data_IF_304322558390
#
_entry.id   IF_304322558390
#
_cell.length_a   1.000
_cell.length_b   1.000
_cell.length_c   1.000
_cell.angle_alpha   90.00
_cell.angle_beta   90.00
_cell.angle_gamma   90.00
#
_symmetry.space_group_name_H-M   'P 1'
#
loop_
_entity.id
_entity.type
_entity.pdbx_description
1 polymer ?
#
# COMPACT_ATOMS: atom_id res chain seq x y z
N UNK A 1 9.00 11.00 -28.32
CA UNK A 1 9.60 11.78 -27.19
C UNK A 1 10.24 10.79 -26.66
N UNK A 2 11.32 10.21 -25.94
CA UNK A 2 11.64 9.63 -24.76
C UNK A 2 11.15 10.38 -23.63
N UNK A 3 10.69 9.43 -22.67
CA UNK A 3 10.39 9.81 -21.39
C UNK A 3 11.32 9.40 -20.87
N UNK A 4 12.48 10.09 -19.89
CA UNK A 4 13.29 9.59 -19.08
C UNK A 4 13.11 8.17 -18.19
N UNK A 5 13.81 7.59 -18.08
CA UNK A 5 13.74 6.58 -17.02
C UNK A 5 13.75 6.52 -15.87
N UNK A 6 13.95 8.24 -15.39
CA UNK A 6 13.77 8.23 -13.60
C UNK A 6 12.64 8.80 -13.20
N UNK A 7 11.27 7.96 -13.13
CA UNK A 7 10.14 7.67 -12.60
C UNK A 7 10.21 7.96 -11.19
N UNK A 8 10.96 8.51 -10.88
CA UNK A 8 11.43 8.80 -9.30
C UNK A 8 11.19 10.25 -8.50
N UNK A 9 10.30 10.00 -7.96
CA UNK A 9 9.79 11.40 -6.73
C UNK A 9 10.26 11.61 -5.89
N UNK A 10 10.81 12.45 -5.19
CA UNK A 10 11.15 12.28 -3.90
C UNK A 10 10.12 13.25 -2.85
N UNK A 11 9.92 13.13 -1.77
CA UNK A 11 8.76 13.68 -0.82
C UNK A 11 10.09 14.14 0.43
N UNK A 12 9.80 15.95 0.61
CA UNK A 12 10.66 16.47 1.82
C UNK A 12 9.85 15.44 2.55
N UNK A 13 10.80 15.21 4.13
CA UNK A 13 10.65 14.36 5.25
C UNK A 13 10.18 15.70 5.77
N UNK A 14 10.22 16.79 6.11
CA UNK A 14 9.63 18.30 6.78
C UNK A 14 7.85 17.97 5.90
N UNK A 15 7.34 17.76 4.71
CA UNK A 15 6.10 17.64 4.10
C UNK A 15 4.88 17.12 5.51
N UNK A 16 4.45 17.61 5.57
CA UNK A 16 3.10 17.68 7.17
C UNK A 16 2.14 18.26 6.30
N UNK A 17 0.72 17.87 5.74
CA UNK A 17 -0.31 18.50 5.31
C UNK A 17 -1.22 19.18 6.67
N UNK A 18 -2.12 19.32 6.60
CA UNK A 18 -2.96 20.25 7.39
C UNK A 18 -3.70 19.18 8.10
N UNK A 19 -4.49 19.33 9.18
CA UNK A 19 -5.18 17.82 10.19
C UNK A 19 -6.13 17.53 10.02
N UNK A 20 -7.06 17.96 8.67
CA UNK A 20 -8.51 17.56 7.74
C UNK A 20 -7.86 17.36 6.46
N UNK A 21 -6.26 17.10 6.27
CA UNK A 21 -6.21 17.38 4.40
C UNK A 21 -6.85 16.12 3.59
N UNK A 22 -7.25 14.95 4.35
CA UNK A 22 -7.63 13.68 4.21
C UNK A 22 -9.21 13.67 4.34
N UNK A 23 -9.78 14.86 5.22
CA UNK A 23 -11.39 15.15 5.41
C UNK A 23 -12.08 14.05 4.58
N UNK A 24 -13.47 13.11 4.98
CA UNK A 24 -14.41 12.63 3.91
C UNK A 24 -13.97 12.06 2.93
N UNK A 25 -12.82 11.52 2.82
CA UNK A 25 -12.23 10.28 2.27
C UNK A 25 -12.09 9.12 2.45
N UNK A 26 -12.68 8.11 1.79
CA UNK A 26 -12.44 6.96 2.24
C UNK A 26 -11.64 6.07 1.69
N UNK A 27 -10.78 5.46 2.20
CA UNK A 27 -9.18 4.99 2.03
C UNK A 27 -9.40 3.36 2.98
N UNK A 28 -9.20 2.41 1.55
CA UNK A 28 -9.01 1.10 2.32
C UNK A 28 -7.67 0.78 2.17
N UNK A 29 -6.82 0.43 3.36
CA UNK A 29 -5.51 -0.24 3.33
C UNK A 29 -5.17 -1.59 3.68
N UNK A 30 -4.44 -2.36 2.88
CA UNK A 30 -3.93 -3.55 3.01
C UNK A 30 -3.28 -3.89 3.69
N UNK A 31 -2.95 -5.05 4.73
CA UNK A 31 -2.13 -4.57 5.53
C UNK A 31 -1.81 -4.08 6.81
N UNK A 32 -3.22 -3.75 7.33
CA UNK A 32 -3.72 -2.43 7.96
C UNK A 32 -3.33 -2.78 9.24
N UNK A 33 -3.45 -4.33 9.56
CA UNK A 33 -2.64 -4.77 11.29
C UNK A 33 -1.29 -4.59 11.65
N UNK A 34 -0.63 -4.61 10.71
CA UNK A 34 0.64 -4.11 11.28
C UNK A 34 2.05 -3.19 10.38
N UNK A 35 2.84 -2.98 11.03
CA UNK A 35 3.96 -1.86 10.68
C UNK A 35 3.67 -1.13 9.61
N UNK A 36 4.06 -0.68 8.35
CA UNK A 36 3.67 0.58 7.42
C UNK A 36 2.25 0.65 7.40
N UNK A 37 1.37 -0.73 6.85
CA UNK A 37 0.05 -0.75 6.98
C UNK A 37 -0.74 0.17 7.99
N UNK A 38 -0.13 -0.63 9.32
CA UNK A 38 -0.94 -0.05 10.40
C UNK A 38 -0.83 1.71 10.99
N UNK A 39 0.35 1.98 10.36
CA UNK A 39 0.99 3.88 10.50
C UNK A 39 0.22 4.19 9.80
N UNK A 40 0.15 3.96 8.01
CA UNK A 40 -0.98 4.66 6.94
C UNK A 40 -1.90 5.00 7.64
N UNK A 41 -2.49 3.61 7.92
CA UNK A 41 -4.25 4.00 8.55
C UNK A 41 -4.56 4.91 9.52
N UNK A 42 -3.58 4.99 10.66
CA UNK A 42 -3.40 5.78 12.14
C UNK A 42 -3.01 7.57 11.38
N UNK A 43 -2.06 7.64 10.13
CA UNK A 43 -1.79 8.49 9.94
C UNK A 43 -3.46 9.24 9.00
N UNK A 44 -3.83 8.24 8.45
CA UNK A 44 -4.79 8.76 7.16
C UNK A 44 -6.02 9.12 7.65
N UNK A 45 -6.48 8.37 9.07
CA UNK A 45 -7.29 8.84 10.03
C UNK A 45 -7.03 9.96 10.95
N UNK A 46 -5.99 10.36 11.19
CA UNK A 46 -5.33 11.40 11.93
C UNK A 46 -5.69 12.67 11.40
N UNK A 47 -5.48 12.12 9.79
CA UNK A 47 -6.08 13.64 9.01
C UNK A 47 -7.27 13.55 8.46
N UNK A 48 -8.41 12.96 8.77
CA UNK A 48 -9.66 13.25 8.54
C UNK A 48 -10.24 11.99 7.42
N UNK A 49 -9.97 10.96 7.50
CA UNK A 49 -9.82 10.05 6.97
C UNK A 49 -10.67 8.98 7.00
N UNK A 50 -12.19 8.04 6.93
CA UNK A 50 -12.36 7.19 7.39
C UNK A 50 -11.82 6.25 6.66
N UNK A 51 -11.27 4.83 7.24
CA UNK A 51 -9.91 3.92 7.11
C UNK A 51 -10.68 2.83 6.97
N UNK A 52 -11.16 1.66 6.03
CA UNK A 52 -11.28 0.82 6.07
C UNK A 52 -9.89 -0.23 6.15
N UNK A 53 -9.60 -1.04 7.32
CA UNK A 53 -8.58 -1.68 8.11
C UNK A 53 -8.77 -3.07 6.97
N UNK A 54 -7.76 -3.76 6.56
CA UNK A 54 -7.85 -4.78 5.54
C UNK A 54 -6.37 -5.59 6.20
N UNK A 55 -6.65 -6.72 6.61
CA UNK A 55 -5.68 -7.79 7.50
C UNK A 55 -6.06 -8.67 7.93
N UNK A 56 -5.79 -10.15 7.65
CA UNK A 56 -6.20 -11.70 8.43
C UNK A 56 -6.42 -11.58 9.83
N UNK A 57 -5.24 -11.09 10.39
CA UNK A 57 -5.00 -10.76 12.09
C UNK A 57 -6.13 -10.26 12.70
N UNK A 58 -7.41 -11.16 12.83
CA UNK A 58 -8.86 -10.01 13.53
C UNK A 58 -7.84 -9.13 14.99
N UNK A 59 -7.23 -9.22 15.89
CA UNK A 59 -6.73 -8.92 17.13
C UNK A 59 -5.72 -7.73 16.82
N UNK A 60 -5.03 -7.82 15.44
CA UNK A 60 -3.91 -6.66 15.12
C UNK A 60 -4.98 -5.43 14.45
N UNK A 61 -5.89 -5.89 14.11
CA UNK A 61 -7.31 -5.02 13.60
C UNK A 61 -7.94 -3.95 14.21
N UNK A 62 -8.27 -5.06 15.30
CA UNK A 62 -9.42 -4.72 16.49
C UNK A 62 -7.70 -3.51 17.18
N UNK A 63 -7.03 -3.65 17.29
CA UNK A 63 -5.86 -3.16 17.68
C UNK A 63 -5.41 -1.53 17.41
N UNK A 64 -5.44 -1.80 16.29
CA UNK A 64 -5.33 -0.17 15.25
C UNK A 64 -6.74 0.20 15.18
N UNK A 65 -7.83 -0.24 15.32
CA UNK A 65 -9.36 0.80 15.35
C UNK A 65 -9.40 0.96 16.70
N UNK A 66 -9.04 0.27 17.48
CA UNK A 66 -8.82 1.03 19.22
C UNK A 66 -8.19 1.99 19.12
N UNK A 67 -6.77 2.03 18.72
CA UNK A 67 -6.06 3.39 18.73
C UNK A 67 -6.96 4.53 17.69
N UNK A 68 -7.20 4.43 16.51
CA UNK A 68 -7.77 5.70 15.57
C UNK A 68 -9.05 5.88 16.73
N UNK A 69 -9.88 5.34 17.31
CA UNK A 69 -10.96 5.63 18.00
C UNK A 69 -10.39 6.34 18.89
N UNK A 70 -8.81 5.82 19.78
CA UNK A 70 -8.70 7.26 20.75
C UNK A 70 -8.31 8.27 20.55
N UNK A 71 -7.81 8.33 19.10
CA UNK A 71 -7.22 9.71 18.71
C UNK A 71 -8.37 10.59 18.00
N UNK A 72 -9.80 10.45 18.21
CA UNK A 72 -11.14 11.02 18.07
C UNK A 72 -11.21 10.91 16.89
N UNK A 73 -10.23 10.52 15.50
CA UNK A 73 -10.50 10.40 14.36
C UNK A 73 -12.03 9.95 13.63
N UNK A 74 -12.26 9.73 12.96
CA UNK A 74 -13.57 9.17 11.82
C UNK A 74 -13.53 7.25 12.48
N UNK A 75 -14.37 7.28 12.92
CA UNK A 75 -14.82 5.55 12.90
C UNK A 75 -14.18 4.84 11.88
N UNK A 76 -13.20 3.71 11.95
CA UNK A 76 -12.83 3.10 10.64
C UNK A 76 -13.56 1.71 10.67
N UNK A 77 -13.72 1.70 9.69
CA UNK A 77 -13.80 -0.29 9.32
C UNK A 77 -13.16 -1.31 9.19
N UNK A 78 -13.63 -2.67 9.89
CA UNK A 78 -12.19 -3.59 9.76
C UNK A 78 -12.96 -4.37 9.07
N UNK A 79 -12.08 -4.99 7.82
CA UNK A 79 -12.98 -6.20 7.07
C UNK A 79 -11.49 -7.36 7.29
N UNK A 80 -11.50 -8.49 7.85
CA UNK A 80 -10.72 -9.37 7.52
C UNK A 80 -10.65 -10.49 6.49
N UNK A 81 -9.73 -10.46 6.31
CA UNK A 81 -9.60 -10.61 4.96
C UNK A 81 -7.60 -11.72 4.73
N UNK A 82 -7.76 -12.94 4.83
CA UNK A 82 -6.23 -13.26 3.97
C UNK A 82 -6.45 -13.28 2.60
N UNK A 83 -4.84 -12.41 2.14
CA UNK A 83 -4.58 -12.05 0.92
C UNK A 83 -4.05 -14.12 0.21
N UNK A 84 -3.47 -14.51 1.17
CA UNK A 84 -2.72 -16.00 0.14
C UNK A 84 -3.79 -16.86 -0.16
N UNK A 85 -5.26 -16.59 0.40
CA UNK A 85 -6.31 -17.33 0.30
C UNK A 85 -7.21 -16.72 -0.64
N UNK A 86 -6.93 -15.80 -0.81
CA UNK A 86 -8.38 -15.07 -1.54
C UNK A 86 -8.64 -14.89 -3.15
N UNK A 87 -10.00 -15.60 -3.50
CA UNK A 87 -10.12 -15.64 -5.16
C UNK A 87 -11.03 -14.31 -5.34
N UNK A 88 -11.12 -14.08 -6.92
CA UNK A 88 -11.58 -13.14 -7.14
C UNK A 88 -12.92 -12.76 -6.93
N UNK A 89 -13.60 -13.55 -6.57
CA UNK A 89 -15.03 -13.73 -5.64
C UNK A 89 -14.75 -12.56 -4.70
N UNK A 90 -13.88 -13.50 -3.63
CA UNK A 90 -13.67 -12.50 -2.28
C UNK A 90 -13.07 -11.03 -2.48
N UNK A 91 -12.17 -10.63 -3.28
CA UNK A 91 -12.87 -8.90 -3.41
C UNK A 91 -14.03 -8.47 -4.25
N UNK A 92 -14.37 -9.07 -4.95
CA UNK A 92 -15.98 -8.50 -5.64
C UNK A 92 -16.56 -8.28 -4.25
N UNK A 93 -16.58 -9.15 -3.60
CA UNK A 93 -17.88 -9.13 -2.50
C UNK A 93 -17.42 -8.13 -1.65
N UNK A 94 -15.43 -8.06 -1.39
CA UNK A 94 -15.22 -6.80 -0.71
C UNK A 94 -15.65 -4.99 -1.68
N UNK A 95 -15.27 -5.51 -2.46
CA UNK A 95 -16.21 -4.49 -3.14
C UNK A 95 -17.43 -3.96 -3.31
N UNK A 96 -18.31 -4.56 -2.93
CA UNK A 96 -19.62 -4.53 -3.27
C UNK A 96 -20.17 -4.13 -1.49
N UNK A 97 -19.76 -4.87 -0.55
CA UNK A 97 -20.00 -4.03 0.78
C UNK A 97 -19.20 -3.03 0.58
N UNK A 98 -18.14 -2.23 0.25
CA UNK A 98 -17.65 -0.91 0.18
C UNK A 98 -18.06 -0.22 -0.70
N UNK A 99 -19.06 -0.73 -1.58
CA UNK A 99 -19.84 -0.14 -2.13
C UNK A 99 -21.23 0.53 -2.04
N UNK A 100 -21.93 -0.95 -1.06
CA UNK A 100 -23.26 -0.45 -0.52
C UNK A 100 -23.11 0.54 0.86
N UNK A 101 -22.17 0.46 1.58
CA UNK A 101 -21.95 1.75 2.43
C UNK A 101 -21.60 2.61 2.50
N UNK A 102 -20.31 2.70 1.91
CA UNK A 102 -19.64 4.19 1.42
C UNK A 102 -20.13 4.75 -0.03
N UNK A 103 -20.57 4.12 -0.64
CA UNK A 103 -21.23 4.24 -2.54
C UNK A 103 -19.63 4.43 -3.36
N UNK A 104 -18.67 4.97 -2.49
CA UNK A 104 -17.35 4.95 -3.32
C UNK A 104 -15.88 5.07 -2.90
N UNK A 105 -14.75 4.84 -3.15
CA UNK A 105 -13.81 4.53 -3.17
C UNK A 105 -12.39 5.82 -2.84
N UNK A 106 -12.09 6.25 -2.28
CA UNK A 106 -10.94 7.84 -2.53
C UNK A 106 -9.85 7.15 -2.51
N UNK A 107 -9.08 6.08 -1.84
CA UNK A 107 -7.93 6.15 -1.77
C UNK A 107 -7.87 4.50 -1.52
N UNK A 108 -7.39 3.55 -2.41
CA UNK A 108 -6.37 2.04 -2.19
C UNK A 108 -4.94 2.08 -1.62
N UNK A 109 -4.10 1.67 -0.24
CA UNK A 109 -3.32 1.56 -0.11
C UNK A 109 -3.00 -0.21 -0.29
N UNK A 110 -1.91 -0.72 -0.84
CA UNK A 110 -1.68 -1.97 -0.94
C UNK A 110 -0.59 -1.84 -0.12
N UNK A 111 -0.33 -2.45 1.18
CA UNK A 111 0.36 -2.10 1.99
C UNK A 111 0.74 -3.59 2.65
N UNK A 112 0.26 -4.41 2.69
CA UNK A 112 0.04 -5.92 2.79
C UNK A 112 1.02 -6.61 1.81
N UNK A 113 2.37 -7.38 2.39
CA UNK A 113 3.56 -8.03 1.95
C UNK A 113 3.96 -9.54 2.53
N UNK A 114 4.65 -10.19 2.01
CA UNK A 114 5.03 -10.93 2.28
C UNK A 114 6.32 -11.33 1.96
N UNK A 115 7.42 -11.45 2.23
CA UNK A 115 8.62 -11.42 2.25
C UNK A 115 9.08 -13.03 1.91
N UNK A 116 8.64 -13.97 2.02
CA UNK A 116 9.36 -15.11 1.78
C UNK A 116 10.31 -15.76 2.94
N UNK A 117 11.53 -16.77 2.71
CA UNK A 117 12.85 -16.90 2.95
C UNK A 117 13.75 -16.33 1.84
N UNK A 118 14.81 -15.63 2.27
CA UNK A 118 15.99 -14.91 1.06
C UNK A 118 16.99 -16.15 1.03
N UNK A 119 16.82 -16.69 -0.24
CA UNK A 119 17.40 -17.98 -0.89
C UNK A 119 18.14 -17.47 -2.02
N UNK A 120 18.99 -18.36 -2.50
CA UNK A 120 19.22 -18.49 -3.65
C UNK A 120 18.23 -19.04 -4.57
N UNK A 121 18.19 -18.85 -5.92
CA UNK A 121 17.07 -19.20 -6.66
C UNK A 121 17.10 -20.84 -6.77
N UNK A 122 18.25 -21.47 -7.26
CA UNK A 122 18.36 -22.61 -6.93
C UNK A 122 17.40 -23.55 -6.44
N UNK A 123 17.38 -22.91 -5.02
CA UNK A 123 17.27 -23.99 -3.70
C UNK A 123 15.70 -22.76 -2.77
N UNK A 124 15.16 -22.09 -3.81
CA UNK A 124 13.98 -21.36 -3.74
C UNK A 124 13.08 -22.07 -3.60
N UNK A 125 12.31 -22.13 -2.00
CA UNK A 125 10.89 -23.19 -1.98
C UNK A 125 9.72 -22.32 -3.16
N UNK A 126 8.97 -24.13 -3.57
CA UNK A 126 8.10 -23.08 -4.89
C UNK A 126 7.03 -22.92 -4.29
N UNK A 127 6.73 -23.11 -2.90
CA UNK A 127 5.10 -23.22 -2.08
C UNK A 127 5.22 -22.03 -1.95
N UNK A 128 6.62 -21.46 -0.94
CA UNK A 128 6.75 -19.79 -1.25
C UNK A 128 7.14 -19.19 -1.94
N UNK A 129 7.37 -19.36 -2.97
CA UNK A 129 7.50 -18.48 -4.24
C UNK A 129 5.63 -17.98 -4.52
N UNK A 130 4.81 -19.35 -4.95
CA UNK A 130 3.89 -18.71 -5.32
C UNK A 130 3.17 -18.06 -4.14
N UNK A 131 2.98 -18.38 -2.99
CA UNK A 131 2.31 -17.62 -1.85
C UNK A 131 2.93 -16.42 -1.71
N UNK A 132 4.67 -15.85 -1.84
CA UNK A 132 4.98 -14.61 -2.04
C UNK A 132 4.30 -13.60 -3.11
N UNK A 133 4.15 -14.24 -4.41
CA UNK A 133 3.53 -13.79 -6.04
C UNK A 133 2.19 -13.35 -5.45
N UNK A 134 1.35 -14.60 -4.96
CA UNK A 134 0.15 -14.49 -4.32
C UNK A 134 -0.16 -13.30 -3.81
N UNK A 135 0.20 -13.20 -2.47
CA UNK A 135 0.23 -11.67 -1.93
C UNK A 135 1.19 -10.43 -2.33
N UNK A 136 2.13 -10.43 -2.84
CA UNK A 136 2.45 -8.89 -3.67
C UNK A 136 1.77 -8.54 -4.91
N UNK A 137 1.73 -9.74 -5.73
CA UNK A 137 1.69 -9.28 -7.13
C UNK A 137 -0.53 -9.53 -7.17
N UNK A 138 -1.10 -10.54 -6.79
CA UNK A 138 -2.07 -11.18 -7.94
C UNK A 138 -3.04 -10.64 -6.67
N UNK A 139 -3.00 -10.14 -5.51
CA UNK A 139 -3.77 -10.30 -4.08
C UNK A 139 -3.81 -8.45 -4.66
N UNK A 140 -2.74 -7.72 -5.12
CA UNK A 140 -2.79 -6.04 -5.13
C UNK A 140 -3.71 -5.98 -6.38
N UNK A 141 -3.18 -7.17 -7.73
CA UNK A 141 -3.76 -6.63 -8.91
C UNK A 141 -5.57 -7.02 -8.94
N UNK A 142 -5.73 -7.80 -8.28
CA UNK A 142 -7.73 -8.01 -7.57
C UNK A 142 -8.28 -7.55 -7.65
N UNK A 143 -7.78 -7.19 -6.10
CA UNK A 143 -8.42 -5.89 -5.52
C UNK A 143 -8.34 -4.85 -6.33
N UNK A 144 -7.52 -4.47 -6.84
CA UNK A 144 -7.52 -3.33 -7.38
C UNK A 144 -8.20 -3.18 -8.65
N UNK A 145 -8.55 -4.43 -9.33
CA UNK A 145 -9.52 -4.62 -10.54
C UNK A 145 -11.13 -4.87 -9.57
N UNK A 146 -11.47 -5.15 -8.83
CA UNK A 146 -12.41 -4.97 -7.94
C UNK A 146 -12.84 -3.59 -7.68
N UNK A 147 -11.92 -2.98 -6.84
CA UNK A 147 -12.30 -1.08 -6.55
C UNK A 147 -11.96 -0.46 -7.92
N UNK A 148 -11.89 -0.53 -9.03
CA UNK A 148 -11.77 0.40 -9.99
C UNK A 148 -12.90 0.84 -10.30
N UNK A 149 -14.20 0.65 -10.16
CA UNK A 149 -15.87 0.78 -10.23
C UNK A 149 -16.12 1.98 -9.23
N UNK A 150 -15.57 1.52 -8.18
CA UNK A 150 -15.54 2.55 -7.07
C UNK A 150 -14.71 3.71 -6.88
N UNK A 151 -13.65 3.34 -7.15
CA UNK A 151 -12.60 4.58 -7.53
C UNK A 151 -12.62 5.55 -8.54
N UNK A 152 -13.55 5.18 -9.29
CA UNK A 152 -14.17 5.81 -10.36
C UNK A 152 -15.22 7.09 -10.74
N UNK A 153 -15.70 6.37 -9.20
CA UNK A 153 -16.73 7.26 -8.30
C UNK A 153 -16.36 8.42 -7.48
N UNK A 154 -15.43 8.24 -6.99
CA UNK A 154 -14.56 9.94 -6.44
C UNK A 154 -14.19 10.79 -7.60
N UNK A 155 -14.25 12.18 -6.60
CA UNK A 155 -13.90 13.29 -7.50
C UNK A 155 -12.12 13.36 -6.97
N UNK A 156 -11.76 12.90 -6.62
CA UNK A 156 -9.87 12.56 -6.20
C UNK A 156 -9.52 10.89 -5.82
N UNK A 157 -9.02 9.96 -6.81
CA UNK A 157 -8.84 8.63 -6.12
C UNK A 157 -7.17 8.19 -6.58
N UNK A 158 -6.89 8.20 -5.59
CA UNK A 158 -5.32 7.41 -5.54
C UNK A 158 -5.36 6.35 -4.93
N UNK A 159 -4.20 5.23 -6.00
CA UNK A 159 -3.96 4.11 -6.21
C UNK A 159 -2.33 4.11 -5.63
N UNK A 160 -2.06 3.57 -4.85
CA UNK A 160 -0.89 3.34 -3.84
C UNK A 160 -0.35 2.50 -3.83
N UNK A 161 0.68 1.83 -4.32
CA UNK A 161 1.29 0.43 -4.10
C UNK A 161 2.89 0.21 -3.28
N UNK A 162 2.96 -0.32 -1.81
CA UNK A 162 4.37 -0.52 -1.20
C UNK A 162 5.13 -1.17 -2.25
N UNK A 163 6.34 -0.50 -2.64
CA UNK A 163 7.34 -0.98 -3.32
C UNK A 163 8.58 -1.56 -2.22
N UNK A 164 9.73 -1.29 -3.11
CA UNK A 164 10.85 -1.16 -2.49
C UNK A 164 11.78 -0.97 -3.46
N UNK A 165 13.51 -0.56 -2.74
CA UNK A 165 14.90 -0.62 -3.55
C UNK A 165 15.06 -1.67 -4.67
N UNK A 166 14.55 -3.02 -4.14
CA UNK A 166 14.72 -4.22 -4.86
C UNK A 166 13.71 -4.65 -5.72
N UNK A 167 13.04 -3.64 -6.35
CA UNK A 167 11.69 -3.63 -6.87
C UNK A 167 12.65 -2.50 -8.50
N UNK A 168 13.59 -1.97 -8.35
CA UNK A 168 14.52 -1.27 -9.14
C UNK A 168 15.58 -2.08 -9.54
N UNK A 169 16.46 -2.90 -8.68
CA UNK A 169 17.54 -3.31 -8.60
C UNK A 169 17.85 -4.73 -8.05
N UNK A 170 17.68 -5.85 -8.99
CA UNK A 170 17.52 -6.88 -8.38
C UNK A 170 19.28 -7.46 -7.56
N UNK A 171 18.74 -8.41 -6.35
CA UNK A 171 19.79 -8.63 -5.17
C UNK A 171 19.99 -10.15 -5.16
N UNK A 172 20.75 -10.24 -5.05
CA UNK A 172 20.60 -11.96 -5.00
C UNK A 172 20.04 -12.33 -3.50
N UNK A 173 19.82 -13.46 -3.56
CA UNK A 173 18.70 -14.23 -2.46
C UNK A 173 17.05 -13.38 -2.24
N UNK A 174 16.90 -12.47 -2.90
CA UNK A 174 15.54 -11.76 -2.75
C UNK A 174 14.31 -12.27 -3.46
N UNK A 175 15.08 -13.45 -4.75
CA UNK A 175 14.03 -14.13 -5.30
C UNK A 175 13.00 -14.01 -5.49
N UNK A 176 11.48 -14.66 -5.19
CA UNK A 176 10.59 -14.03 -5.22
C UNK A 176 9.75 -12.32 -4.76
N UNK A 177 10.20 -11.84 -3.63
CA UNK A 177 10.02 -10.50 -3.29
C UNK A 177 10.79 -9.63 -3.92
N UNK A 178 11.96 -9.90 -4.67
CA UNK A 178 12.33 -9.29 -5.76
C UNK A 178 11.32 -9.07 -7.09
N UNK A 179 11.32 -10.35 -7.62
CA UNK A 179 10.60 -10.14 -8.32
C UNK A 179 9.09 -9.62 -8.28
N UNK A 180 8.53 -9.69 -7.23
CA UNK A 180 7.22 -9.24 -7.02
C UNK A 180 7.13 -7.72 -7.26
N UNK A 181 8.18 -6.82 -6.72
CA UNK A 181 8.60 -5.32 -6.34
C UNK A 181 8.84 -4.92 -7.77
N UNK A 182 9.76 -5.70 -8.84
CA UNK A 182 9.64 -5.12 -10.34
C UNK A 182 8.09 -5.40 -10.58
N UNK A 183 7.65 -6.41 -10.38
CA UNK A 183 6.45 -6.78 -11.15
C UNK A 183 5.23 -5.94 -10.45
N UNK A 184 5.00 -5.24 -9.45
CA UNK A 184 4.27 -3.88 -8.68
C UNK A 184 4.52 -2.61 -9.51
N UNK A 185 6.00 -2.40 -9.79
CA UNK A 185 6.44 -0.75 -10.22
C UNK A 185 6.08 -1.22 -12.15
N UNK A 186 6.38 -2.18 -12.42
CA UNK A 186 5.51 -2.03 -13.72
C UNK A 186 4.06 -1.95 -13.75
N UNK A 187 3.21 -2.62 -12.74
CA UNK A 187 1.50 -2.45 -13.08
C UNK A 187 1.41 -1.19 -12.48
N UNK A 188 2.05 -0.28 -11.91
CA UNK A 188 2.09 0.63 -11.42
C UNK A 188 2.11 2.04 -12.96
N UNK A 189 2.60 1.65 -13.75
CA UNK A 189 3.03 2.37 -14.69
C UNK A 189 2.00 1.94 -15.82
N UNK A 190 1.69 0.45 -15.89
CA UNK A 190 0.49 0.20 -17.13
C UNK A 190 -0.88 0.63 -16.55
N UNK A 191 -0.73 0.42 -15.09
CA UNK A 191 -2.06 1.00 -14.52
C UNK A 191 -2.08 2.63 -14.88
N UNK A 192 -1.37 3.44 -14.92
CA UNK A 192 -1.19 5.12 -15.06
C UNK A 192 -1.71 5.33 -16.12
N UNK A 193 -1.07 4.67 -17.27
CA UNK A 193 -1.27 4.44 -18.52
C UNK A 193 -2.44 4.28 -19.02
N UNK A 194 -3.04 2.94 -18.83
CA UNK A 194 -4.46 2.64 -19.21
C UNK A 194 -5.43 3.45 -18.80
N UNK A 195 -5.20 4.37 -17.59
CA UNK A 195 -6.44 5.34 -16.94
C UNK A 195 -5.84 6.44 -17.21
N UNK A 196 -5.24 7.00 -17.96
CA UNK A 196 -4.73 8.58 -18.40
C UNK A 196 -6.22 9.12 -18.53
N UNK A 197 -7.18 9.03 -19.25
CA UNK A 197 -8.69 9.59 -19.69
C UNK A 197 -9.29 9.70 -18.29
N UNK A 198 -8.81 9.39 -16.91
CA UNK A 198 -9.62 9.23 -15.69
C UNK A 198 -9.01 10.06 -15.05
N UNK A 199 -8.94 11.49 -15.22
CA UNK A 199 -8.28 12.65 -14.74
C UNK A 199 -8.11 12.79 -13.02
N UNK A 200 -9.13 12.26 -12.76
CA UNK A 200 -9.54 12.33 -11.14
C UNK A 200 -8.89 11.33 -10.57
N UNK A 201 -8.03 10.00 -10.81
CA UNK A 201 -7.62 9.08 -10.72
C UNK A 201 -6.12 8.86 -11.20
N UNK A 202 -5.31 8.49 -9.95
CA UNK A 202 -4.15 8.26 -9.80
C UNK A 202 -3.48 7.39 -9.41
N UNK A 203 -2.14 6.35 -10.13
CA UNK A 203 -1.65 5.23 -9.58
C UNK A 203 -0.29 5.53 -9.38
N UNK A 204 0.26 5.49 -7.83
CA UNK A 204 1.75 5.46 -7.94
C UNK A 204 2.66 4.37 -6.97
N UNK A 205 3.63 4.49 -7.18
CA UNK A 205 4.79 3.43 -5.99
C UNK A 205 4.59 4.13 -4.95
N UNK A 206 5.56 3.47 -3.60
CA UNK A 206 5.58 4.52 -2.68
C UNK A 206 6.99 2.93 -2.23
N UNK A 207 8.15 3.87 -2.27
CA UNK A 207 9.26 2.76 -1.59
C UNK A 207 9.65 4.01 -0.35
N UNK A 208 9.40 3.15 0.89
CA UNK A 208 9.72 4.22 2.41
C UNK A 208 11.00 4.19 2.44
N UNK A 209 11.88 3.15 1.80
CA UNK A 209 13.18 3.33 2.32
C UNK A 209 13.39 1.78 3.53
N UNK A 210 14.43 2.48 4.16
CA UNK A 210 14.66 1.65 5.10
C UNK A 210 13.82 1.83 6.24
N UNK A 211 13.05 0.67 6.71
CA UNK A 211 12.13 1.33 7.90
C UNK A 211 12.48 0.41 9.13
N UNK A 212 12.11 0.36 10.54
CA UNK A 212 11.76 -0.69 11.90
C UNK A 212 10.45 -1.19 11.52
N UNK A 213 10.77 -2.45 10.72
CA UNK A 213 9.34 -3.58 10.67
C UNK A 213 10.05 -4.95 10.66
N UNK A 214 9.08 -5.96 11.07
CA UNK A 214 8.79 -7.23 11.21
C UNK A 214 9.61 -7.64 9.75
N UNK A 215 9.13 -7.35 8.55
CA UNK A 215 9.54 -7.88 7.09
C UNK A 215 11.75 -7.44 7.31
N UNK A 216 11.93 -5.93 7.78
CA UNK A 216 13.22 -5.66 7.48
C UNK A 216 13.90 -6.96 8.72
N UNK A 217 13.32 -6.59 10.08
CA UNK A 217 14.16 -7.52 11.10
C UNK A 217 14.00 -9.20 10.56
N UNK A 218 12.95 -10.09 9.73
CA UNK A 218 13.68 -11.02 8.88
C UNK A 218 14.56 -11.28 7.86
N UNK A 219 14.60 -10.42 7.02
CA UNK A 219 15.55 -9.92 6.24
C UNK A 219 16.87 -9.43 6.66
N UNK A 220 16.98 -8.86 7.50
CA UNK A 220 18.50 -8.52 8.47
C UNK A 220 18.10 -8.77 10.05
N UNK A 221 18.25 -10.19 10.29
CA UNK A 221 18.09 -10.02 11.62
C UNK A 221 19.78 -9.32 12.46
N UNK A 222 20.62 -9.36 11.79
CA UNK A 222 22.21 -8.78 12.44
C UNK A 222 21.97 -7.05 12.28
N UNK A 223 20.79 -7.01 12.02
CA UNK A 223 20.86 -4.98 11.52
C UNK A 223 20.05 -4.31 13.24
N UNK A 224 20.72 -3.87 14.11
CA UNK A 224 20.29 -3.36 15.04
C UNK A 224 18.94 -2.58 14.48
N UNK A 225 17.44 -3.05 14.92
CA UNK A 225 16.19 -2.21 14.51
C UNK A 225 16.23 -0.79 15.40
N UNK A 226 16.88 -0.35 16.26
CA UNK A 226 16.71 0.79 17.02
C UNK A 226 17.19 1.85 16.33
N UNK A 227 18.22 1.66 15.16
CA UNK A 227 18.54 2.74 14.46
C UNK A 227 17.84 2.71 13.13
N UNK A 228 16.95 2.14 12.94
CA UNK A 228 15.79 2.27 11.77
C UNK A 228 14.88 3.70 12.38
N UNK A 229 13.91 4.38 11.45
CA UNK A 229 13.13 5.20 11.67
C UNK A 229 12.04 4.20 12.34
N UNK A 230 10.80 4.71 12.42
CA UNK A 230 9.70 3.74 12.62
C UNK A 230 8.94 4.25 11.87
N UNK A 231 7.99 3.07 11.46
CA UNK A 231 6.96 3.06 10.46
C UNK A 231 5.82 4.63 10.14
N UNK A 232 5.96 5.00 11.28
CA UNK A 232 5.14 6.59 11.84
C UNK A 232 5.78 7.60 11.13
N UNK A 233 7.59 7.66 11.10
CA UNK A 233 8.24 8.74 10.66
C UNK A 233 8.57 8.62 9.08
N UNK A 234 7.72 7.92 8.06
CA UNK A 234 8.25 7.71 6.75
C UNK A 234 6.68 7.97 6.28
N UNK A 235 5.58 8.37 6.98
CA UNK A 235 4.33 8.26 6.44
C UNK A 235 4.35 9.71 5.62
N UNK A 236 4.95 10.86 5.23
CA UNK A 236 4.77 11.85 4.88
C UNK A 236 4.63 11.70 3.20
N UNK A 237 5.15 10.63 2.68
CA UNK A 237 5.20 10.14 1.31
C UNK A 237 3.87 9.71 1.25
N UNK A 238 3.54 9.00 2.16
CA UNK A 238 1.99 7.92 2.15
C UNK A 238 0.69 9.03 1.97
N UNK A 239 0.88 10.32 3.10
CA UNK A 239 0.12 11.20 3.00
C UNK A 239 -0.13 11.99 1.85
N UNK A 240 1.05 12.05 1.56
CA UNK A 240 1.55 13.15 -0.27
C UNK A 240 0.58 12.61 -1.21
N UNK A 241 0.78 10.92 -1.26
CA UNK A 241 0.00 10.15 -2.19
C UNK A 241 -1.47 9.90 -2.17
N UNK A 242 -1.56 10.26 -0.97
CA UNK A 242 -3.10 9.75 -0.50
C UNK A 242 -4.06 10.95 -1.02
N UNK A 243 -3.33 12.43 -0.55
CA UNK A 243 -4.22 13.24 -0.79
C UNK A 243 -3.92 14.30 -2.30
N UNK A 244 -4.64 15.64 -1.93
CA UNK A 244 -4.38 16.27 -3.34
C UNK A 244 -3.14 16.48 -4.17
N UNK A 245 -2.33 16.72 -2.65
CA UNK A 245 -1.07 17.25 -3.66
C UNK A 245 -0.37 16.83 -4.47
N UNK A 246 -0.57 15.47 -4.33
CA UNK A 246 0.06 14.43 -5.70
C UNK A 246 -0.70 14.83 -7.17
N UNK A 247 -1.89 15.24 -7.20
CA UNK A 247 -2.61 14.92 -8.38
C UNK A 247 -1.89 15.02 -9.62
N UNK A 248 -0.68 16.11 -9.67
CA UNK A 248 -0.23 15.78 -11.32
C UNK A 248 0.95 15.05 -11.20
N UNK A 249 1.18 13.94 -9.99
CA UNK A 249 1.55 12.61 -10.25
C UNK A 249 0.94 11.28 -10.45
N UNK A 250 1.52 10.83 -12.05
CA UNK A 250 1.33 9.11 -12.23
C UNK A 250 2.11 8.73 -12.77
N UNK A 251 2.03 7.32 -12.49
CA UNK A 251 2.84 6.79 -12.70
C UNK A 251 4.19 6.79 -12.20
N UNK A 252 4.20 7.37 -11.16
CA UNK A 252 5.77 7.25 -10.50
C UNK A 252 5.81 6.44 -9.38
N UNK A 253 7.22 6.36 -8.56
CA UNK A 253 7.60 5.88 -7.76
C UNK A 253 8.01 7.12 -6.25
N UNK A 254 7.58 7.40 -5.80
CA UNK A 254 7.94 8.03 -4.64
C UNK A 254 8.68 7.66 -3.44
N UNK A 255 9.59 8.22 -3.26
CA UNK A 255 10.80 7.87 -2.11
C UNK A 255 10.57 8.60 -0.93
N UNK A 256 10.78 7.94 -0.01
CA UNK A 256 10.77 8.91 1.19
C UNK A 256 11.97 9.48 1.71
#
# INVERSE_FOLDING_TARGET
MSKSHDNLFSVPKSYSPKEDFLAVRIILVTGAGVDLGSAAACAFAAHGATVILLDHDVSALEAVYDDIVRMGAPEPAIYPMSLVGATPLHYEELADRVGSEFGRLDGLLHAGTELGTPSPIAYYDAMQWAKVIQVNLHAPFLLTRACLPLLKRAEDASIVFTSADVGRQGRAYWGAYGVSKFAIEGLVQILADELETEPYLRVNGVDPGVVRTRLRSAAYPAEDPMTLPEPGEVMSAYLFLMGQDSRSLNGVIVTS
#
